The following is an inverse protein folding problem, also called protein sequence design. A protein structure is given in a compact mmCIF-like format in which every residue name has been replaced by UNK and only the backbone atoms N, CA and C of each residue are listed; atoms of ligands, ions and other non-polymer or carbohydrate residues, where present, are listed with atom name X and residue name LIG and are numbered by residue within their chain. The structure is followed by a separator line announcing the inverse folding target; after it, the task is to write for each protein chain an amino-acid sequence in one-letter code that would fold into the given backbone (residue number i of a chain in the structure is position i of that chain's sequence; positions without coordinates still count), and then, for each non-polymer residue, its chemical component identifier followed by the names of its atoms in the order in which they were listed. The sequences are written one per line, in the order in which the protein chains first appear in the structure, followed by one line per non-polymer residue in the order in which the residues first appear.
data_IF_358380078807
#
_entry.id   IF_358380078807
#
_cell.length_a   1.000
_cell.length_b   1.000
_cell.length_c   1.000
_cell.angle_alpha   90.00
_cell.angle_beta   90.00
_cell.angle_gamma   90.00
#
_symmetry.space_group_name_H-M   'P 1'
#
loop_
_entity.id
_entity.type
_entity.pdbx_description
1 polymer ?
#
# COMPACT_ATOMS: atom_id res chain seq x y z
N UNK A 1 2.83 10.57 2.46
CA UNK A 1 3.56 9.44 2.73
C UNK A 1 4.59 8.82 3.52
N UNK A 2 6.05 10.14 3.33
CA UNK A 2 7.20 10.08 3.72
C UNK A 2 6.93 9.62 5.68
N UNK A 3 5.70 11.10 6.30
CA UNK A 3 5.58 11.13 7.91
C UNK A 3 5.26 9.36 8.18
N UNK A 4 4.63 8.87 7.39
CA UNK A 4 3.70 7.46 7.78
C UNK A 4 4.46 6.66 7.80
N UNK A 5 5.47 6.50 6.60
CA UNK A 5 6.69 5.72 6.71
C UNK A 5 7.41 5.42 7.47
N UNK A 6 7.80 6.44 8.06
CA UNK A 6 8.96 7.37 8.65
C UNK A 6 8.39 6.24 10.37
N UNK A 7 7.20 6.92 10.71
CA UNK A 7 6.47 6.38 11.72
C UNK A 7 6.59 4.64 11.90
N UNK A 8 6.28 4.12 11.17
CA UNK A 8 6.20 2.55 9.99
C UNK A 8 7.82 2.50 11.41
N UNK A 9 9.00 2.83 10.61
CA UNK A 9 9.91 2.67 10.66
C UNK A 9 10.39 2.43 11.91
N UNK A 10 10.31 3.52 12.47
CA UNK A 10 10.55 3.93 14.28
C UNK A 10 9.58 3.31 15.15
N UNK A 11 8.66 2.64 14.83
CA UNK A 11 7.63 1.04 15.62
C UNK A 11 8.64 -0.23 15.36
N UNK A 12 9.51 -0.35 14.10
CA UNK A 12 9.91 -1.18 14.02
C UNK A 12 9.45 -2.27 12.66
N UNK A 13 8.77 -1.43 12.07
CA UNK A 13 8.23 -2.29 10.85
C UNK A 13 9.39 -2.38 10.13
N UNK A 14 9.08 -3.52 8.91
CA UNK A 14 9.85 -3.39 8.08
C UNK A 14 8.94 -2.68 6.62
N UNK A 15 9.82 -1.97 6.09
CA UNK A 15 9.11 -0.96 4.75
C UNK A 15 9.62 -1.25 3.58
N UNK A 16 9.08 -1.12 2.77
CA UNK A 16 8.86 -1.44 1.38
C UNK A 16 8.59 -0.25 0.12
N UNK A 17 9.04 0.30 -0.18
CA UNK A 17 8.54 0.96 -0.92
C UNK A 17 8.70 1.38 -2.56
N UNK A 18 7.55 2.01 -3.26
CA UNK A 18 7.58 1.64 -5.04
C UNK A 18 7.59 3.22 -5.29
N UNK A 19 8.74 3.63 -5.97
CA UNK A 19 9.27 4.92 -6.68
C UNK A 19 9.38 4.68 -7.65
N UNK A 20 8.40 5.12 -8.87
CA UNK A 20 8.62 4.79 -10.50
C UNK A 20 9.36 6.40 -11.14
N UNK A 21 9.15 7.01 -9.95
CA UNK A 21 9.86 8.46 -10.55
C UNK A 21 11.72 8.35 -10.05
N UNK A 22 12.08 6.99 -10.15
CA UNK A 22 13.67 6.89 -10.02
C UNK A 22 14.16 7.18 -9.24
N UNK A 23 13.52 7.33 -7.64
CA UNK A 23 14.12 7.36 -6.24
C UNK A 23 14.44 8.96 -6.11
N UNK A 24 14.10 9.52 -6.64
CA UNK A 24 13.78 11.19 -6.88
C UNK A 24 12.90 11.53 -5.28
N UNK A 25 11.99 10.87 -5.40
CA UNK A 25 11.41 11.68 -3.84
C UNK A 25 11.76 11.26 -2.82
N UNK A 26 12.33 10.09 -2.97
CA UNK A 26 13.52 9.11 -1.30
C UNK A 26 14.64 9.27 -1.30
N UNK A 27 14.89 10.16 -0.87
CA UNK A 27 16.86 10.48 -0.33
C UNK A 27 17.50 9.12 -0.05
N UNK A 28 18.73 9.11 -0.25
CA UNK A 28 19.64 7.91 -0.68
C UNK A 28 19.19 7.46 1.31
N UNK A 29 19.01 7.88 2.25
CA UNK A 29 18.75 7.08 3.63
C UNK A 29 17.38 6.02 3.70
N UNK A 30 16.66 6.39 2.71
CA UNK A 30 15.78 5.29 2.65
C UNK A 30 15.71 4.51 2.03
N UNK A 31 16.65 4.08 0.83
CA UNK A 31 17.68 3.09 0.17
C UNK A 31 18.00 2.46 1.49
N UNK A 32 19.06 3.34 1.98
CA UNK A 32 19.71 2.59 3.85
C UNK A 32 18.65 1.61 4.28
N UNK A 33 17.45 1.99 4.74
CA UNK A 33 16.25 1.34 5.52
C UNK A 33 15.42 0.47 5.06
N UNK A 34 15.03 0.84 3.56
CA UNK A 34 13.98 0.28 2.98
C UNK A 34 14.64 -0.28 1.93
N UNK A 35 13.65 -1.19 1.81
CA UNK A 35 13.41 -1.72 0.45
C UNK A 35 12.87 -1.22 -0.58
N UNK A 36 13.50 -0.65 -1.81
CA UNK A 36 13.33 -0.22 -3.13
C UNK A 36 12.80 -0.84 -4.22
N UNK A 37 11.85 -0.67 -5.02
CA UNK A 37 11.60 -0.87 -6.12
C UNK A 37 10.92 0.37 -7.31
N UNK A 38 11.35 0.50 -8.61
CA UNK A 38 11.32 1.08 -9.14
C UNK A 38 11.13 0.85 -10.75
N UNK A 39 10.20 -0.15 -11.10
CA UNK A 39 10.27 -0.84 -11.64
C UNK A 39 8.99 -2.00 -11.78
N UNK A 40 8.05 -2.20 -12.64
CA UNK A 40 6.88 -3.27 -12.32
C UNK A 40 7.57 -4.37 -12.24
N UNK A 41 8.86 -4.94 -12.78
CA UNK A 41 9.34 -6.28 -12.50
C UNK A 41 9.58 -6.49 -11.22
N UNK A 42 10.63 -5.71 -10.57
CA UNK A 42 11.12 -5.55 -8.95
C UNK A 42 9.92 -5.77 -8.04
N UNK A 43 8.70 -4.60 -8.34
CA UNK A 43 7.65 -4.63 -8.09
C UNK A 43 6.57 -5.47 -8.02
N UNK A 44 6.78 -6.65 -8.89
CA UNK A 44 6.10 -7.92 -8.56
C UNK A 44 6.26 -8.91 -7.98
N UNK A 45 7.49 -8.97 -8.18
CA UNK A 45 8.86 -9.68 -7.14
C UNK A 45 8.56 -9.70 -5.89
N UNK A 46 8.45 -8.22 -5.45
CA UNK A 46 8.41 -7.85 -4.30
C UNK A 46 6.81 -7.93 -3.32
N UNK A 47 5.60 -7.66 -4.14
CA UNK A 47 4.41 -7.96 -3.95
C UNK A 47 4.49 -9.82 -3.96
N UNK A 48 4.85 -10.44 -4.64
CA UNK A 48 4.54 -12.33 -4.74
C UNK A 48 5.48 -12.53 -3.32
N UNK A 49 6.39 -11.70 -2.32
CA UNK A 49 7.01 -12.11 -1.59
C UNK A 49 6.03 -11.58 -0.10
N UNK A 50 5.47 -10.76 -0.02
CA UNK A 50 4.93 -9.83 0.81
C UNK A 50 3.43 -11.02 0.50
N UNK A 51 3.18 -11.56 -0.63
CA UNK A 51 2.09 -12.50 -0.35
C UNK A 51 2.24 -14.04 -0.07
N UNK A 52 3.18 -14.05 -0.21
CA UNK A 52 3.96 -15.59 0.13
C UNK A 52 4.39 -15.42 1.36
N UNK A 53 4.88 -14.32 2.09
CA UNK A 53 4.54 -14.05 3.55
C UNK A 53 3.19 -14.29 4.26
N UNK A 54 2.29 -13.38 3.66
CA UNK A 54 0.83 -13.86 3.71
C UNK A 54 0.62 -14.91 4.29
N UNK A 55 0.83 -15.71 3.24
CA UNK A 55 -0.02 -17.26 3.15
C UNK A 55 0.73 -18.10 4.56
N UNK A 56 1.75 -17.78 4.76
CA UNK A 56 2.78 -18.58 5.18
C UNK A 56 2.48 -17.97 6.83
N UNK A 57 1.86 -16.68 7.18
CA UNK A 57 1.27 -16.31 8.63
C UNK A 57 0.23 -16.90 8.42
N UNK A 58 -0.64 -16.75 7.51
CA UNK A 58 -1.91 -17.20 7.87
C UNK A 58 -2.39 -19.04 8.08
N UNK A 59 -1.25 -19.71 7.54
CA UNK A 59 -1.14 -21.21 7.83
C UNK A 59 -0.53 -21.03 9.23
N UNK A 60 0.43 -20.19 9.93
CA UNK A 60 1.39 -20.24 11.52
C UNK A 60 -0.52 -20.26 12.25
N UNK A 61 -0.97 -19.15 11.66
CA UNK A 61 -1.62 -18.46 12.85
C UNK A 61 -3.05 -19.35 13.01
N UNK A 62 -3.09 -20.10 12.00
CA UNK A 62 -4.42 -21.27 12.19
C UNK A 62 -4.15 -22.47 12.29
N UNK A 63 -2.85 -22.71 12.71
CA UNK A 63 -2.44 -24.28 13.71
C UNK A 63 -1.94 -23.88 14.73
N UNK A 64 -1.49 -22.37 15.10
CA UNK A 64 -1.51 -22.34 16.01
C UNK A 64 -2.65 -21.78 17.29
N UNK A 65 -3.76 -21.56 16.46
CA UNK A 65 -5.35 -21.19 16.87
C UNK A 65 -5.12 -19.33 17.21
N UNK A 66 -4.22 -18.33 16.22
CA UNK A 66 -4.15 -17.22 16.81
C UNK A 66 -5.14 -16.01 15.56
N UNK A 67 -5.97 -15.19 16.33
CA UNK A 67 -6.87 -14.64 14.98
C UNK A 67 -6.07 -13.38 14.58
N UNK A 68 -4.87 -13.18 15.02
CA UNK A 68 -3.97 -11.90 14.13
C UNK A 68 -2.51 -12.07 14.71
N UNK A 69 -1.48 -10.87 14.25
CA UNK A 69 -0.52 -10.93 14.32
C UNK A 69 -0.06 -10.58 16.34
N UNK A 70 -1.25 -9.33 16.50
CA UNK A 70 -0.99 -8.98 18.15
C UNK A 70 -1.47 -9.89 19.52
N UNK A 71 -2.18 -10.79 18.46
CA UNK A 71 -2.74 -11.75 19.76
C UNK A 71 -1.42 -13.41 19.30
N UNK A 72 -1.05 -13.57 18.22
CA UNK A 72 0.35 -14.11 18.28
C UNK A 72 1.04 -14.07 18.62
N UNK A 73 1.59 -12.35 18.67
CA UNK A 73 2.80 -12.50 19.41
C UNK A 73 3.22 -11.79 20.73
N UNK A 74 1.52 -11.43 21.54
CA UNK A 74 1.92 -11.85 23.17
C UNK A 74 1.51 -13.30 23.50
N UNK A 75 1.05 -13.97 23.13
CA UNK A 75 0.43 -15.48 23.00
C UNK A 75 1.74 -16.54 23.12
N UNK A 76 2.72 -16.40 22.11
CA UNK A 76 4.12 -17.17 21.57
C UNK A 76 5.14 -16.12 22.45
N UNK A 77 5.19 -14.77 23.07
CA UNK A 77 6.50 -13.98 23.30
C UNK A 77 7.14 -13.82 22.00
N UNK A 78 7.11 -14.05 20.74
CA UNK A 78 7.61 -14.25 19.38
C UNK A 78 7.21 -12.23 18.88
N UNK A 79 8.37 -11.83 18.09
CA UNK A 79 7.86 -10.35 17.72
C UNK A 79 7.88 -10.53 16.19
N UNK A 80 6.95 -11.27 15.76
CA UNK A 80 6.72 -11.08 14.24
C UNK A 80 6.56 -9.84 13.32
N UNK A 81 7.23 -9.06 12.99
CA UNK A 81 7.66 -7.61 12.26
C UNK A 81 5.82 -7.08 11.78
N UNK A 82 5.70 -6.17 11.36
CA UNK A 82 4.19 -5.65 10.40
C UNK A 82 5.46 -5.47 9.44
N UNK A 83 4.63 -5.66 8.21
CA UNK A 83 5.59 -5.16 6.91
C UNK A 83 4.62 -4.01 6.07
N UNK A 84 5.44 -2.84 6.10
CA UNK A 84 4.53 -1.70 5.23
C UNK A 84 4.92 -1.71 3.92
N UNK A 85 4.08 -1.89 2.96
CA UNK A 85 4.21 -1.55 1.38
C UNK A 85 3.89 -0.10 1.26
N UNK A 86 4.35 0.90 1.20
CA UNK A 86 4.40 2.30 0.17
C UNK A 86 4.47 2.35 -1.44
N UNK A 87 3.65 2.94 -1.63
CA UNK A 87 3.38 3.58 -3.02
C UNK A 87 3.09 4.93 -3.27
N UNK A 88 3.94 5.93 -3.57
CA UNK A 88 3.88 6.80 -3.72
C UNK A 88 3.07 7.75 -5.35
N UNK A 89 2.67 6.72 -5.97
CA UNK A 89 2.01 6.94 -7.07
C UNK A 89 1.17 6.31 -7.75
N UNK A 90 0.32 5.02 -7.34
CA UNK A 90 -0.28 4.21 -7.51
C UNK A 90 -0.91 3.71 -8.83
N UNK A 91 -1.21 5.32 -8.61
CA UNK A 91 -2.29 5.63 -9.91
C UNK A 91 -1.73 4.78 -11.70
N UNK A 92 0.13 5.78 -11.14
CA UNK A 92 1.09 5.58 -12.43
C UNK A 92 1.58 3.77 -12.19
N UNK A 93 1.52 3.49 -11.42
CA UNK A 93 1.82 1.93 -11.57
C UNK A 93 0.85 0.99 -12.47
N UNK A 94 -0.85 1.61 -11.42
CA UNK A 94 -1.96 0.49 -12.32
C UNK A 94 -2.60 1.25 -13.87
N UNK A 95 -1.99 2.43 -14.25
CA UNK A 95 -2.16 2.93 -15.57
C UNK A 95 -1.88 1.84 -17.10
N UNK A 96 -2.80 1.55 -17.30
CA UNK A 96 -2.29 0.22 -18.81
C UNK A 96 -2.38 0.84 -20.10
N UNK A 97 -2.63 2.52 -19.63
CA UNK A 97 -2.71 3.31 -20.86
C UNK A 97 -1.75 2.93 -22.07
N UNK A 98 -1.71 2.83 -23.16
CA UNK A 98 -0.31 2.80 -23.96
C UNK A 98 0.41 1.30 -24.02
N UNK A 99 0.39 0.16 -23.03
CA UNK A 99 0.81 -0.48 -22.90
C UNK A 99 0.42 -1.70 -23.72
N UNK A 100 1.52 -2.26 -24.20
CA UNK A 100 1.49 -3.83 -24.70
C UNK A 100 0.29 -4.76 -24.30
N UNK A 101 0.38 -5.94 -24.62
CA UNK A 101 -0.40 -6.97 -24.01
C UNK A 101 0.58 -7.69 -22.75
N UNK A 102 1.73 -8.25 -22.74
CA UNK A 102 2.78 -9.04 -21.87
C UNK A 102 2.71 -7.64 -20.41
N UNK A 103 3.07 -6.23 -20.92
CA UNK A 103 2.89 -4.87 -19.71
C UNK A 103 1.46 -5.25 -18.73
N UNK A 104 0.26 -5.50 -19.71
CA UNK A 104 -0.82 -5.27 -19.05
C UNK A 104 -1.05 -6.63 -18.28
N UNK A 105 -0.72 -7.24 -18.65
CA UNK A 105 -0.69 -8.79 -17.83
C UNK A 105 -0.10 -8.63 -16.38
N UNK A 106 1.10 -8.07 -17.18
CA UNK A 106 2.11 -7.66 -15.59
C UNK A 106 1.62 -6.82 -14.22
N UNK A 107 0.91 -5.82 -15.29
CA UNK A 107 -0.04 -4.89 -14.50
C UNK A 107 -0.98 -5.52 -13.34
N UNK A 108 -1.91 -6.59 -14.08
CA UNK A 108 -3.45 -6.97 -13.98
C UNK A 108 -2.35 -7.88 -12.61
N UNK A 109 -1.18 -8.63 -12.98
CA UNK A 109 -1.05 -9.33 -11.59
C UNK A 109 -0.37 -8.46 -10.44
N UNK A 110 0.14 -7.29 -10.70
CA UNK A 110 0.26 -6.30 -9.52
C UNK A 110 -0.76 -6.04 -8.40
N UNK A 111 -1.96 -5.59 -9.90
CA UNK A 111 -3.42 -5.75 -9.72
C UNK A 111 -3.74 -6.55 -8.05
N UNK A 112 -3.97 -7.74 -8.76
CA UNK A 112 -4.83 -8.90 -8.06
C UNK A 112 -3.33 -9.07 -6.90
N UNK A 113 -2.01 -9.00 -6.59
CA UNK A 113 -1.59 -9.18 -5.52
C UNK A 113 -1.76 -8.01 -4.25
N UNK A 114 -1.67 -6.62 -4.74
CA UNK A 114 -2.43 -5.47 -4.45
C UNK A 114 -3.40 -5.71 -3.27
N UNK A 115 -4.64 -6.00 -4.55
CA UNK A 115 -6.27 -6.58 -3.97
C UNK A 115 -6.16 -8.24 -2.96
N UNK A 116 -5.19 -8.78 -2.86
CA UNK A 116 -5.16 -9.94 -1.93
C UNK A 116 -4.56 -9.44 -0.65
N UNK A 117 -3.60 -8.78 -1.20
CA UNK A 117 -2.93 -7.54 0.50
C UNK A 117 -3.90 -6.58 1.11
N UNK A 118 -4.32 -5.91 0.32
CA UNK A 118 -5.57 -5.17 0.71
C UNK A 118 -6.83 -5.61 1.76
N UNK A 119 -7.43 -6.73 0.96
CA UNK A 119 -8.15 -7.63 1.58
C UNK A 119 -7.75 -8.46 2.87
N UNK A 120 -6.47 -9.01 3.16
CA UNK A 120 -6.30 -10.10 3.86
C UNK A 120 -5.17 -9.68 4.98
N UNK A 121 -4.60 -8.34 5.03
CA UNK A 121 -3.12 -8.13 5.25
C UNK A 121 -3.13 -8.21 6.22
N UNK A 122 -4.13 -7.52 6.71
CA UNK A 122 -4.67 -6.93 8.04
C UNK A 122 -4.50 -7.49 9.68
N UNK A 123 -5.25 -8.86 9.49
CA UNK A 123 -5.08 -9.19 10.02
C UNK A 123 -3.41 -9.73 10.59
N UNK A 124 -2.96 -10.79 9.52
CA UNK A 124 -1.60 -10.57 9.26
C UNK A 124 -0.08 -10.10 9.77
N UNK A 125 -0.45 -8.81 10.07
CA UNK A 125 0.26 -7.53 9.78
C UNK A 125 1.38 -6.93 8.66
N UNK A 126 0.17 -7.32 7.62
CA UNK A 126 1.04 -6.56 5.86
C UNK A 126 -0.23 -5.53 5.73
N UNK A 127 0.58 -4.52 5.59
CA UNK A 127 -0.10 -3.28 5.10
C UNK A 127 -0.02 -2.21 3.77
N UNK A 128 -0.58 -2.12 3.53
CA UNK A 128 -0.74 -0.94 2.25
C UNK A 128 -0.69 0.67 2.61
N UNK A 129 0.25 1.43 2.17
CA UNK A 129 -0.05 2.73 2.01
C UNK A 129 -0.10 3.10 1.04
N UNK A 130 -1.07 3.39 0.25
CA UNK A 130 -1.20 3.96 -1.30
C UNK A 130 -1.48 5.42 -1.68
N UNK A 131 -0.32 6.04 -1.85
CA UNK A 131 -0.98 7.54 -2.16
C UNK A 131 -1.10 7.76 -3.72
N UNK A 132 -1.73 8.65 -3.95
CA UNK A 132 -1.79 8.99 -5.67
C UNK A 132 -2.33 10.74 -5.54
N UNK A 133 -1.61 11.43 -6.42
CA UNK A 133 -2.64 12.46 -6.98
C UNK A 133 -4.25 12.81 -8.27
N UNK A 134 -3.69 11.09 -8.56
CA UNK A 134 -5.03 11.00 -9.63
C UNK A 134 -5.69 9.97 -9.02
N UNK A 135 -6.85 9.86 -7.44
CA UNK A 135 -7.57 8.95 -7.46
C UNK A 135 -8.73 8.49 -8.41
N UNK A 136 -8.26 8.34 -9.50
CA UNK A 136 -8.98 7.92 -10.49
C UNK A 136 -9.92 6.48 -10.13
N UNK A 137 -11.50 6.44 -9.72
CA UNK A 137 -12.18 5.28 -10.00
C UNK A 137 -11.58 4.18 -11.26
N UNK A 138 -11.36 4.17 -12.22
CA UNK A 138 -10.68 3.85 -13.42
C UNK A 138 -9.76 3.06 -12.92
N UNK A 139 -8.20 3.61 -12.37
CA UNK A 139 -7.21 3.17 -12.29
C UNK A 139 -6.67 2.75 -11.22
N UNK A 140 -7.63 3.12 -9.63
CA UNK A 140 -7.91 2.22 -8.77
C UNK A 140 -8.88 1.09 -8.48
N UNK A 141 -8.60 0.23 -8.67
CA UNK A 141 -10.01 -0.96 -8.76
C UNK A 141 -10.50 -0.97 -7.88
N UNK A 142 -11.81 -1.29 -7.66
CA UNK A 142 -13.00 -1.60 -6.64
C UNK A 142 -12.36 -2.45 -5.35
N UNK A 143 -12.16 -3.08 -5.73
CA UNK A 143 -11.38 -4.12 -5.02
C UNK A 143 -10.12 -4.11 -4.28
N UNK A 144 -9.20 -3.14 -4.59
CA UNK A 144 -8.27 -2.50 -3.79
C UNK A 144 -9.19 -1.35 -3.11
N UNK A 145 -9.67 -0.61 -3.99
CA UNK A 145 -10.06 0.66 -2.92
C UNK A 145 -11.48 0.35 -1.94
N UNK A 146 -11.91 -0.82 -2.03
CA UNK A 146 -12.96 -1.15 -1.04
C UNK A 146 -12.60 -1.97 0.12
N UNK A 147 -11.35 -2.24 0.25
CA UNK A 147 -10.69 -2.90 1.33
C UNK A 147 -9.58 -1.68 1.81
N UNK A 148 -9.68 -0.87 1.75
CA UNK A 148 -8.64 0.46 2.39
C UNK A 148 -9.40 1.02 3.19
N UNK A 149 -9.58 0.83 4.54
CA UNK A 149 -10.79 1.66 5.49
C UNK A 149 -9.72 3.11 6.02
N UNK A 150 -8.76 3.36 5.74
CA UNK A 150 -8.20 4.61 6.14
C UNK A 150 -8.00 5.16 4.73
N UNK A 151 -8.63 6.22 4.20
CA UNK A 151 -8.83 7.29 3.42
C UNK A 151 -8.09 8.84 4.04
N UNK A 152 -7.10 9.29 4.00
CA UNK A 152 -6.40 11.00 4.06
C UNK A 152 -6.93 11.48 2.29
N UNK A 153 -7.95 12.86 2.41
CA UNK A 153 -7.94 13.74 1.12
C UNK A 153 -7.07 14.94 1.95
N UNK A 154 -6.15 15.32 1.22
CA UNK A 154 -6.07 17.25 0.71
C UNK A 154 -6.85 17.58 0.33
N UNK A 155 -6.56 18.82 0.54
CA UNK A 155 -7.14 19.98 -0.24
C UNK A 155 -7.61 19.22 -2.05
N UNK A 156 -9.03 19.22 -2.17
CA UNK A 156 -9.36 18.45 -3.53
C UNK A 156 -10.68 19.35 -3.84
N UNK A 157 -11.17 19.16 -4.96
CA UNK A 157 -12.55 19.21 -5.88
C UNK A 157 -13.14 18.67 -5.23
N UNK A 158 -14.70 19.02 -5.09
CA UNK A 158 -15.64 18.61 -4.47
C UNK A 158 -15.77 16.58 -5.34
N UNK A 159 -15.78 16.20 -6.37
CA UNK A 159 -16.09 15.41 -7.34
C UNK A 159 -14.61 14.49 -6.89
N UNK A 160 -13.79 14.57 -6.26
CA UNK A 160 -12.41 14.27 -5.76
C UNK A 160 -12.67 13.97 -4.29
N UNK A 161 -12.97 14.61 -3.00
CA UNK A 161 -13.16 14.76 -2.30
C UNK A 161 -14.35 13.20 -2.00
N UNK A 162 -15.43 13.44 -3.00
CA UNK A 162 -16.70 12.60 -2.98
C UNK A 162 -15.67 11.13 -3.07
N UNK A 163 -15.11 11.08 -4.05
CA UNK A 163 -14.35 9.82 -4.76
C UNK A 163 -13.27 8.91 -3.33
N UNK A 164 -12.65 9.87 -2.95
CA UNK A 164 -11.47 9.08 -1.75
C UNK A 164 -12.39 9.40 -0.43
N UNK A 165 -12.77 10.15 -0.45
CA UNK A 165 -13.88 10.10 1.07
C UNK A 165 -15.91 9.65 1.45
N UNK A 166 -16.02 9.40 0.25
CA UNK A 166 -17.41 9.02 0.35
C UNK A 166 -18.68 10.67 0.57
N UNK A 167 -17.67 11.53 0.74
CA UNK A 167 -17.59 13.05 1.24
C UNK A 167 -17.26 14.76 0.93
N UNK A 168 -17.75 15.59 0.83
CA UNK A 168 -17.39 16.44 -0.19
C UNK A 168 -16.17 17.42 0.98
N UNK A 169 -15.88 17.15 2.26
CA UNK A 169 -15.91 17.25 3.29
C UNK A 169 -14.17 18.01 3.04
N UNK A 170 -13.46 17.39 2.18
CA UNK A 170 -12.01 17.53 2.03
C UNK A 170 -12.44 19.38 0.75
N UNK A 171 -13.11 19.35 0.16
CA UNK A 171 -13.32 20.35 -0.24
C UNK A 171 -13.71 21.52 0.27
N UNK A 172 -15.18 21.10 1.19
CA UNK A 172 -15.63 22.10 1.97
C UNK A 172 -14.91 22.90 3.16
N UNK A 173 -14.63 22.01 3.78
CA UNK A 173 -13.72 22.02 5.23
C UNK A 173 -12.19 22.30 5.21
N UNK A 174 -11.43 22.21 4.31
CA UNK A 174 -9.74 22.58 3.73
C UNK A 174 -10.25 23.73 3.43
N UNK A 175 -9.11 24.91 3.93
CA UNK A 175 -9.15 26.07 3.40
C UNK A 175 -8.51 26.65 2.08
N UNK A 176 -8.73 26.66 1.24
CA UNK A 176 -7.87 27.07 -0.13
C UNK A 176 -6.20 27.56 -0.27
N UNK A 177 -5.81 28.03 0.85
CA UNK A 177 -4.66 28.32 1.16
C UNK A 177 -4.17 27.49 2.14
N UNK A 178 -4.33 26.43 2.70
CA UNK A 178 -3.96 24.88 3.03
C UNK A 178 -3.18 24.65 2.49
N UNK A 179 -1.83 24.40 2.56
CA UNK A 179 -0.74 23.12 2.32
C UNK A 179 0.00 22.64 2.85
#
# INVERSE_FOLDING_TARGET
LKLLLMQSLCKGATVYISDFKGGVDFPKVWHERCQMCFDEETLLELLATLVNELERRKKLFAEQGYPNIAAYNKGTGEHLKRLIFGCDEVAEVLDKTGMDKAQKERVGQIESKLATIARLGRAFGIHLILATQRPDAQLIPGQIRNNLDCRICGRAERVLSELVLDSPAAAEQIPKDAR
#
